data_IF_201803688959
#
_entry.id   IF_201803688959
#
_cell.length_a   1.000
_cell.length_b   1.000
_cell.length_c   1.000
_cell.angle_alpha   90.00
_cell.angle_beta   90.00
_cell.angle_gamma   90.00
#
_symmetry.space_group_name_H-M   'P 1'
#
loop_
_entity.id
_entity.type
_entity.pdbx_description
1 polymer ?
#
# COMPACT_ATOMS: atom_id res chain seq x y z
N UNK A 1 -21.40 -4.71 -4.96
CA UNK A 1 -20.83 -5.16 -3.79
C UNK A 1 -19.53 -4.59 -2.99
N UNK A 2 -20.11 -4.59 -1.82
CA UNK A 2 -18.96 -4.02 -0.77
C UNK A 2 -17.55 -4.20 -1.35
N UNK A 3 -16.95 -5.36 -1.45
CA UNK A 3 -15.51 -5.03 -1.93
C UNK A 3 -15.29 -4.54 -2.95
N UNK A 4 -15.92 -4.11 -4.23
CA UNK A 4 -16.02 -3.43 -5.15
C UNK A 4 -15.60 -2.05 -5.06
N UNK A 5 -15.74 -1.14 -4.26
CA UNK A 5 -16.19 0.16 -3.36
C UNK A 5 -13.99 0.42 -3.09
N UNK A 6 -14.12 -0.78 -1.89
CA UNK A 6 -12.48 -0.97 -1.69
C UNK A 6 -11.28 -1.09 -3.28
N UNK A 7 -11.85 -1.57 -3.66
CA UNK A 7 -10.49 -2.22 -5.34
C UNK A 7 -10.64 -0.85 -6.00
N UNK A 8 -11.56 -0.15 -6.00
CA UNK A 8 -11.70 1.36 -6.61
C UNK A 8 -10.25 1.91 -6.39
N UNK A 9 -10.12 1.90 -4.87
CA UNK A 9 -9.30 2.97 -4.51
C UNK A 9 -7.89 2.08 -4.26
N UNK A 10 -7.73 1.26 -4.88
CA UNK A 10 -6.33 0.52 -5.04
C UNK A 10 -6.25 0.50 -6.44
N UNK A 11 -6.98 0.63 -7.54
CA UNK A 11 -6.49 0.55 -8.93
C UNK A 11 -5.30 1.49 -9.22
N UNK A 12 -5.67 2.77 -8.73
CA UNK A 12 -4.60 3.81 -8.39
C UNK A 12 -2.70 3.45 -8.25
N UNK A 13 -2.58 2.20 -7.97
CA UNK A 13 -1.48 1.28 -7.84
C UNK A 13 -1.28 0.50 -8.75
N UNK A 14 -1.85 0.17 -9.64
CA UNK A 14 -1.79 -0.45 -10.81
C UNK A 14 -1.34 0.45 -12.01
N UNK A 15 -0.60 -0.49 -12.80
CA UNK A 15 -0.31 -0.10 -13.68
C UNK A 15 -0.66 -1.35 -14.79
N UNK A 16 -2.15 -1.11 -15.59
CA UNK A 16 -2.84 -1.96 -16.04
C UNK A 16 -2.59 -2.45 -17.34
N UNK A 17 -1.77 -3.23 -18.05
CA UNK A 17 -1.04 -3.72 -19.37
C UNK A 17 -2.31 -4.48 -20.17
N UNK A 18 -2.63 -4.39 -21.38
CA UNK A 18 -3.14 -4.80 -22.30
C UNK A 18 -3.14 -6.31 -22.44
N UNK A 19 -3.91 -6.66 -22.73
CA UNK A 19 -3.82 -8.13 -23.09
C UNK A 19 -3.20 -9.14 -23.95
N UNK A 20 -2.24 -8.22 -25.02
CA UNK A 20 -1.40 -8.29 -26.05
C UNK A 20 0.08 -8.23 -25.51
N UNK A 21 -0.12 -7.47 -24.43
CA UNK A 21 1.94 -7.26 -23.78
C UNK A 21 2.12 -7.67 -22.83
N UNK A 22 3.12 -8.63 -22.91
CA UNK A 22 3.71 -9.37 -22.06
C UNK A 22 4.20 -8.85 -20.37
N UNK A 23 4.18 -9.04 -19.55
CA UNK A 23 5.44 -8.62 -18.14
C UNK A 23 6.55 -8.13 -18.75
N UNK A 24 6.65 -6.64 -18.15
CA UNK A 24 8.00 -5.89 -18.23
C UNK A 24 8.92 -6.87 -18.37
N UNK A 25 10.25 -7.08 -19.10
CA UNK A 25 11.34 -8.00 -18.59
C UNK A 25 12.27 -8.01 -17.53
N UNK A 26 12.35 -8.75 -16.35
CA UNK A 26 12.60 -8.96 -15.10
C UNK A 26 11.81 -8.50 -14.17
N UNK A 27 10.37 -8.62 -14.62
CA UNK A 27 9.65 -7.98 -13.31
C UNK A 27 9.21 -9.69 -13.07
N UNK A 28 9.18 -9.53 -11.90
CA UNK A 28 8.59 -11.46 -10.95
C UNK A 28 7.16 -11.39 -10.65
N UNK A 29 6.66 -12.24 -11.53
CA UNK A 29 5.25 -12.58 -11.11
C UNK A 29 5.06 -13.14 -9.18
N UNK A 30 3.89 -12.61 -8.88
CA UNK A 30 3.65 -13.05 -7.64
C UNK A 30 2.36 -12.92 -7.53
N UNK A 31 1.39 -13.44 -6.69
CA UNK A 31 -0.06 -13.97 -6.13
C UNK A 31 -0.52 -13.18 -5.26
N UNK A 32 -1.53 -12.42 -6.03
CA UNK A 32 -2.63 -11.25 -4.54
C UNK A 32 -3.40 -12.15 -4.26
N UNK A 33 -3.94 -11.65 -3.38
CA UNK A 33 -5.54 -12.35 -2.20
C UNK A 33 -6.41 -11.25 -2.11
N UNK A 34 -7.51 -11.96 -1.88
CA UNK A 34 -8.32 -10.97 -1.28
C UNK A 34 -9.22 -11.09 0.48
N UNK A 35 -8.51 -10.46 1.30
CA UNK A 35 -9.21 -10.77 2.64
C UNK A 35 -9.91 -10.29 2.94
N UNK A 36 -11.07 -11.00 3.73
CA UNK A 36 -12.55 -10.32 3.84
C UNK A 36 -12.31 -9.90 5.61
N UNK A 37 -12.32 -9.11 6.59
CA UNK A 37 -12.86 -8.80 7.48
C UNK A 37 -13.94 -8.37 7.83
N UNK A 38 -14.55 -8.74 8.85
CA UNK A 38 -15.79 -8.30 9.63
C UNK A 38 -15.01 -7.44 11.20
N UNK A 39 -14.50 -6.02 11.27
CA UNK A 39 -14.57 -5.28 12.43
C UNK A 39 -15.78 -5.44 13.94
N UNK A 40 -15.18 -5.60 15.22
CA UNK A 40 -15.81 -5.11 16.20
C UNK A 40 -17.50 -4.39 15.96
N UNK A 41 -17.30 -3.21 15.24
CA UNK A 41 -18.15 -2.53 15.06
C UNK A 41 -19.06 -2.72 13.91
N UNK A 42 -19.26 -3.46 13.27
CA UNK A 42 -19.52 -4.72 11.99
C UNK A 42 -19.06 -3.82 10.38
N UNK A 43 -18.63 -3.19 10.99
CA UNK A 43 -17.02 -2.52 9.52
C UNK A 43 -17.18 -3.66 8.87
N UNK A 44 -17.74 -4.07 7.93
CA UNK A 44 -16.81 -4.65 6.65
C UNK A 44 -15.36 -4.06 5.70
N UNK A 45 -14.58 -5.03 5.85
CA UNK A 45 -12.99 -4.55 5.20
C UNK A 45 -13.05 -5.02 4.14
N UNK A 46 -12.36 -5.35 3.04
CA UNK A 46 -11.94 -5.98 2.25
C UNK A 46 -10.56 -5.51 1.78
N UNK A 47 -9.37 -6.15 1.57
CA UNK A 47 -8.12 -5.52 1.83
C UNK A 47 -7.33 -6.98 0.14
N UNK A 48 -6.89 -6.27 -0.46
CA UNK A 48 -5.63 -6.74 -1.19
C UNK A 48 -4.46 -6.91 -0.91
N UNK A 49 -3.76 -7.88 -1.03
CA UNK A 49 -2.99 -8.18 -0.05
C UNK A 49 -2.10 -8.69 -1.26
N UNK A 50 -0.44 -8.30 -1.31
CA UNK A 50 0.78 -8.76 -2.29
C UNK A 50 0.82 -10.10 -1.78
N UNK A 51 1.31 -11.23 -2.18
CA UNK A 51 2.20 -12.44 -1.96
C UNK A 51 3.38 -12.04 -2.00
N UNK A 52 4.18 -11.19 -0.86
CA UNK A 52 5.37 -11.12 -0.87
C UNK A 52 6.38 -11.92 -0.63
N UNK A 53 6.09 -13.08 0.09
CA UNK A 53 6.80 -13.80 0.37
C UNK A 53 7.63 -14.69 -0.70
N UNK A 54 7.33 -14.53 -2.11
CA UNK A 54 7.60 -14.57 -2.88
C UNK A 54 8.67 -13.88 -3.75
N UNK A 55 8.78 -12.43 -3.09
CA UNK A 55 9.85 -11.83 -3.38
C UNK A 55 11.31 -12.52 -2.23
N UNK A 56 11.97 -13.80 -2.95
CA UNK A 56 13.30 -13.64 -2.10
C UNK A 56 14.32 -12.56 -2.39
N UNK A 57 14.34 -11.66 -3.31
CA UNK A 57 15.32 -10.47 -3.15
C UNK A 57 14.78 -9.35 -2.59
N UNK A 58 13.80 -9.39 -1.81
CA UNK A 58 13.93 -8.11 -0.66
C UNK A 58 14.77 -8.09 0.16
N UNK A 59 15.08 -6.90 0.91
CA UNK A 59 16.27 -7.29 2.04
C UNK A 59 15.40 -7.20 3.36
N UNK A 60 15.45 -7.47 4.50
CA UNK A 60 14.80 -8.08 5.80
C UNK A 60 14.53 -6.71 6.00
N UNK A 61 15.28 -5.55 5.81
CA UNK A 61 15.20 -4.30 6.31
C UNK A 61 13.81 -3.72 5.74
N UNK A 62 13.37 -4.05 4.49
CA UNK A 62 11.79 -3.24 4.56
C UNK A 62 10.84 -3.77 4.60
N UNK A 63 11.23 -4.56 5.82
CA UNK A 63 9.74 -5.33 6.43
C UNK A 63 9.72 -4.48 7.89
N UNK A 64 10.51 -3.77 8.02
CA UNK A 64 10.23 -3.01 9.22
C UNK A 64 9.46 -1.44 8.37
N UNK A 65 8.73 -0.97 9.42
CA UNK A 65 7.91 0.26 8.88
C UNK A 65 9.11 1.28 9.46
N UNK A 66 9.25 1.97 8.84
CA UNK A 66 9.80 3.67 9.64
C UNK A 66 9.56 4.26 10.44
N UNK A 67 9.48 3.87 11.42
CA UNK A 67 9.32 4.48 12.78
C UNK A 67 10.16 5.61 13.03
N UNK A 68 9.48 6.56 13.59
CA UNK A 68 10.42 8.39 13.44
C UNK A 68 10.55 7.90 15.05
N UNK A 69 11.80 8.13 15.34
CA UNK A 69 12.18 8.47 16.83
C UNK A 69 11.55 8.85 17.48
N UNK A 70 10.96 8.84 18.83
CA UNK A 70 10.48 9.47 19.79
C UNK A 70 11.31 11.01 19.68
N UNK A 71 12.62 11.43 20.53
CA UNK A 71 13.64 11.89 20.60
C UNK A 71 13.44 13.14 19.81
N UNK A 72 13.04 12.35 18.38
CA UNK A 72 12.87 13.62 17.14
C UNK A 72 12.02 14.25 16.98
N UNK A 73 10.62 13.79 17.62
CA UNK A 73 9.48 14.07 17.59
C UNK A 73 9.51 15.15 18.86
N UNK A 74 9.71 15.00 19.59
CA UNK A 74 10.14 15.98 20.57
C UNK A 74 10.75 17.56 20.37
N UNK A 75 12.09 17.68 19.37
CA UNK A 75 12.71 18.17 19.27
C UNK A 75 12.11 18.78 18.28
N UNK A 76 11.33 18.26 17.44
CA UNK A 76 10.60 19.47 16.60
C UNK A 76 9.47 19.96 17.20
N UNK A 77 8.98 19.21 18.11
CA UNK A 77 7.86 20.13 18.92
C UNK A 77 8.35 21.25 19.60
N UNK A 78 8.95 21.33 20.31
CA UNK A 78 10.30 22.04 21.18
C UNK A 78 10.07 23.42 20.18
N UNK A 79 11.07 22.82 18.74
CA UNK A 79 10.92 24.17 18.00
C UNK A 79 9.46 24.69 17.61
N UNK A 80 8.80 23.99 17.01
CA UNK A 80 6.87 24.44 16.92
C UNK A 80 6.69 25.18 18.06
N UNK A 81 6.81 24.91 19.15
CA UNK A 81 6.44 25.68 20.90
C UNK A 81 7.06 27.38 20.72
N UNK A 82 8.58 26.89 20.28
CA UNK A 82 9.62 28.34 19.92
C UNK A 82 9.42 29.66 18.95
N UNK A 83 8.73 29.10 17.79
CA UNK A 83 8.32 29.62 17.00
C UNK A 83 6.81 30.14 16.95
N UNK A 84 6.20 29.63 18.12
CA UNK A 84 4.68 29.77 18.54
C UNK A 84 3.83 29.56 16.63
N UNK A 85 3.97 28.14 16.37
CA UNK A 85 3.38 27.52 15.15
C UNK A 85 2.49 26.68 15.62
N UNK A 86 1.63 26.04 15.11
CA UNK A 86 0.26 25.52 15.63
C UNK A 86 0.70 24.31 14.99
N UNK A 87 0.59 23.33 15.78
CA UNK A 87 0.95 21.99 15.16
C UNK A 87 -0.44 21.06 14.73
N UNK A 88 -0.42 20.53 13.43
CA UNK A 88 -1.36 19.77 13.32
C UNK A 88 -1.40 18.29 13.00
N UNK A 89 -2.14 17.50 13.08
CA UNK A 89 -2.06 16.13 13.38
C UNK A 89 -3.13 15.97 11.57
N UNK A 90 -2.67 14.77 10.99
CA UNK A 90 -3.39 14.37 9.71
C UNK A 90 -2.42 13.06 9.22
N UNK A 91 -3.76 12.01 9.49
CA UNK A 91 -3.28 10.72 9.18
C UNK A 91 -3.55 10.38 7.45
N UNK A 92 -2.65 10.21 6.76
CA UNK A 92 -2.85 9.88 5.27
C UNK A 92 -3.16 8.65 5.00
N UNK A 93 -3.88 8.27 5.24
CA UNK A 93 -4.94 6.63 4.93
C UNK A 93 -4.14 6.53 3.19
N UNK A 94 -3.75 5.53 3.03
CA UNK A 94 -3.25 5.11 1.46
C UNK A 94 -2.23 5.92 1.12
N UNK A 95 -1.36 6.35 1.67
CA UNK A 95 -0.57 7.70 1.19
C UNK A 95 0.55 6.82 0.25
N UNK A 96 0.97 5.53 0.80
CA UNK A 96 1.97 4.44 0.07
C UNK A 96 1.42 4.08 -1.58
N UNK A 97 -0.05 4.01 -2.00
CA UNK A 97 -0.22 3.22 -2.80
C UNK A 97 0.12 4.44 -4.20
N UNK A 98 0.13 5.81 -4.09
CA UNK A 98 0.72 6.58 -5.20
C UNK A 98 2.48 6.46 -5.44
N UNK A 99 2.71 5.92 -4.78
CA UNK A 99 4.40 5.88 -4.19
C UNK A 99 4.90 4.84 -5.22
N UNK A 100 5.60 4.97 -6.08
CA UNK A 100 6.24 3.79 -7.31
C UNK A 100 6.71 2.78 -6.11
N UNK A 101 6.93 1.78 -6.39
CA UNK A 101 7.38 0.77 -5.39
C UNK A 101 8.78 0.50 -6.23
N UNK A 102 9.92 0.37 -5.22
CA UNK A 102 11.25 -0.37 -5.99
C UNK A 102 11.28 -1.64 -6.12
N UNK A 103 9.93 -1.90 -6.07
CA UNK A 103 10.45 -4.08 -6.89
C UNK A 103 9.52 -3.75 -7.85
N UNK A 104 10.08 -4.54 -8.71
CA UNK A 104 9.46 -4.59 -10.34
C UNK A 104 8.63 -6.30 -10.06
N UNK A 105 7.32 -6.06 -9.83
CA UNK A 105 6.81 -7.03 -9.67
C UNK A 105 5.35 -6.87 -10.75
N UNK A 106 4.89 -8.32 -11.03
CA UNK A 106 3.62 -8.14 -11.86
C UNK A 106 2.46 -9.13 -11.63
N UNK A 107 1.21 -9.10 -11.24
CA UNK A 107 0.37 -10.17 -11.14
C UNK A 107 -0.75 -9.90 -12.39
N UNK A 108 -1.01 -11.63 -12.19
CA UNK A 108 -2.32 -11.70 -13.32
C UNK A 108 -3.18 -11.11 -12.60
N UNK A 109 -4.29 -9.96 -13.57
CA UNK A 109 -5.18 -9.64 -13.23
C UNK A 109 -6.79 -10.31 -13.90
N UNK A 110 -7.70 -11.28 -12.78
CA UNK A 110 -8.51 -12.23 -13.10
C UNK A 110 -9.94 -10.83 -13.11
N UNK A 111 -10.81 -11.56 -13.86
CA UNK A 111 -12.01 -10.43 -14.06
C UNK A 111 -12.31 -10.21 -12.65
N UNK A 112 -12.41 -11.24 -11.43
CA UNK A 112 -12.74 -11.06 -10.40
C UNK A 112 -11.95 -9.85 -9.59
N UNK A 113 -10.94 -9.24 -9.61
CA UNK A 113 -9.79 -8.32 -9.29
C UNK A 113 -10.67 -6.62 -10.09
N UNK A 114 -10.56 -6.89 -11.21
CA UNK A 114 -10.52 -5.64 -12.41
C UNK A 114 -11.51 -6.15 -13.28
N UNK A 115 -13.00 -5.44 -13.45
CA UNK A 115 -14.00 -5.60 -14.52
C UNK A 115 -13.11 -4.45 -15.69
N UNK A 116 -13.15 -4.53 -16.79
CA UNK A 116 -12.62 -4.05 -17.97
C UNK A 116 -13.40 -2.64 -18.01
#
# INVERSE_FOLDING_TARGET
>A
TFYREGIKIIRIAFEILDDKVTATKGSKWITCHIIFDIKIDLSRKARLVAGGHLNKEVPAYKAYSSVVERDSVRIGFMIAAMSNVDVMVADGGNAYLNTKPRERTHVMLGPEIFEK
#
